data_IF_741486885853
#
_entry.id   IF_741486885853
#
_cell.length_a   1.000
_cell.length_b   1.000
_cell.length_c   1.000
_cell.angle_alpha   90.00
_cell.angle_beta   90.00
_cell.angle_gamma   90.00
#
_symmetry.space_group_name_H-M   'P 1'
#
loop_
_entity.id
_entity.type
_entity.pdbx_description
1 polymer ?
#
# COMPACT_ATOMS: atom_id res chain seq x y z
N UNK A 1 -59.84 48.95 8.56
CA UNK A 1 -58.21 48.87 7.75
C UNK A 1 -57.19 49.34 8.88
N UNK A 2 -56.83 48.35 9.61
CA UNK A 2 -55.58 48.77 10.87
C UNK A 2 -54.11 49.08 9.77
N UNK A 3 -53.41 50.23 10.32
CA UNK A 3 -52.21 50.85 10.12
C UNK A 3 -51.32 50.42 10.82
N UNK A 4 -50.63 49.36 10.30
CA UNK A 4 -49.35 48.50 11.07
C UNK A 4 -48.55 49.82 10.96
N UNK A 5 -47.87 50.26 12.29
CA UNK A 5 -46.95 51.55 12.29
C UNK A 5 -45.71 50.83 12.73
N UNK A 6 -44.77 50.96 11.43
CA UNK A 6 -43.64 50.33 11.30
C UNK A 6 -42.33 50.82 12.05
N UNK A 7 -42.39 51.01 13.36
CA UNK A 7 -41.95 51.72 14.30
C UNK A 7 -40.02 50.68 13.68
N UNK A 8 -39.35 51.51 13.60
CA UNK A 8 -37.82 51.02 13.37
C UNK A 8 -37.14 50.76 14.69
N UNK A 9 -37.23 49.20 14.30
CA UNK A 9 -36.93 48.86 15.47
C UNK A 9 -35.54 48.35 15.75
N UNK A 10 -34.75 48.41 15.06
CA UNK A 10 -33.40 48.28 14.93
C UNK A 10 -32.58 49.69 14.62
N UNK A 11 -32.52 50.42 15.94
CA UNK A 11 -31.27 51.36 15.57
C UNK A 11 -29.63 50.66 16.30
N UNK A 12 -28.77 50.50 15.25
CA UNK A 12 -27.79 49.81 15.88
C UNK A 12 -26.87 51.22 16.38
N UNK A 13 -26.26 50.80 17.71
CA UNK A 13 -25.14 51.60 17.32
C UNK A 13 -24.30 52.28 17.24
N UNK A 14 -24.14 53.44 16.77
CA UNK A 14 -22.89 54.37 15.85
C UNK A 14 -21.61 53.71 16.31
N UNK A 15 -20.90 52.81 15.58
CA UNK A 15 -19.81 52.58 15.45
C UNK A 15 -19.69 51.19 15.82
N UNK A 16 -20.96 50.65 16.12
CA UNK A 16 -21.01 49.08 16.62
C UNK A 16 -20.17 48.25 15.69
N UNK A 17 -20.27 48.36 14.03
CA UNK A 17 -19.26 47.66 13.06
C UNK A 17 -17.78 48.20 13.03
N UNK A 18 -17.90 49.51 13.33
CA UNK A 18 -16.44 49.88 13.53
C UNK A 18 -15.28 49.25 14.31
N UNK A 19 -15.81 48.73 15.55
CA UNK A 19 -15.31 48.45 16.62
C UNK A 19 -15.30 46.67 16.73
N UNK A 20 -15.99 46.55 15.32
CA UNK A 20 -15.99 44.84 15.49
C UNK A 20 -15.19 43.68 15.46
N UNK A 21 -14.09 44.47 14.43
CA UNK A 21 -13.24 43.39 13.63
C UNK A 21 -11.93 43.81 15.03
N UNK A 22 -11.56 44.67 15.07
CA UNK A 22 -11.09 45.08 16.64
C UNK A 22 -11.61 43.92 17.93
N UNK A 23 -12.78 44.14 18.25
CA UNK A 23 -13.21 43.00 19.43
C UNK A 23 -13.09 41.30 18.69
N UNK A 24 -13.07 41.53 17.38
CA UNK A 24 -13.25 39.84 16.96
C UNK A 24 -11.60 40.00 16.84
N UNK A 25 -10.51 40.04 17.04
CA UNK A 25 -9.10 40.31 16.49
C UNK A 25 -8.55 40.00 18.00
N UNK A 26 -8.81 41.17 19.17
CA UNK A 26 -8.46 40.74 20.85
C UNK A 26 -9.13 39.52 21.00
N UNK A 27 -10.18 39.30 20.86
CA UNK A 27 -10.65 37.41 21.39
C UNK A 27 -10.07 36.62 20.59
N UNK A 28 -9.10 36.93 19.36
CA UNK A 28 -8.57 35.87 18.64
C UNK A 28 -6.80 35.56 19.31
N UNK A 29 -6.16 36.95 19.96
CA UNK A 29 -5.11 36.99 20.31
C UNK A 29 -4.94 36.82 21.24
N UNK A 30 -5.95 36.93 22.18
CA UNK A 30 -5.72 36.40 23.74
C UNK A 30 -5.52 35.32 24.04
N UNK A 31 -5.84 34.40 22.82
CA UNK A 31 -5.45 32.72 22.80
C UNK A 31 -4.34 32.39 22.44
N UNK A 32 -3.44 33.30 21.64
CA UNK A 32 -2.01 32.55 21.21
C UNK A 32 -1.72 32.05 22.74
N UNK A 33 -1.73 30.58 22.99
CA UNK A 33 -1.63 29.95 23.37
C UNK A 33 0.09 29.64 23.67
N UNK A 34 0.04 29.79 24.92
CA UNK A 34 1.51 29.51 25.51
C UNK A 34 2.02 28.33 25.69
N UNK A 35 1.44 27.50 24.92
CA UNK A 35 1.50 25.77 24.82
C UNK A 35 2.63 25.64 23.97
N UNK A 36 3.47 26.16 23.11
CA UNK A 36 4.77 25.92 22.08
C UNK A 36 5.64 26.45 22.54
N UNK A 37 5.73 27.08 23.52
CA UNK A 37 6.84 27.62 24.36
C UNK A 37 7.75 26.75 24.95
N UNK A 38 7.19 25.78 25.42
CA UNK A 38 8.13 24.97 26.31
C UNK A 38 8.93 23.43 25.72
N UNK A 39 7.79 22.96 24.66
CA UNK A 39 8.46 21.67 24.41
C UNK A 39 9.51 21.91 22.78
N UNK A 40 9.91 22.97 22.17
CA UNK A 40 10.42 23.75 21.27
C UNK A 40 11.96 23.01 21.17
N UNK A 41 12.58 22.95 22.68
CA UNK A 41 13.70 22.36 22.83
C UNK A 41 13.75 20.54 22.27
N UNK A 42 12.99 20.32 22.22
CA UNK A 42 12.95 19.01 22.18
C UNK A 42 12.53 18.54 20.71
N UNK A 43 12.05 19.54 20.27
CA UNK A 43 11.62 19.09 18.79
C UNK A 43 12.82 19.08 17.66
N UNK A 44 14.11 19.63 17.98
CA UNK A 44 15.13 19.36 17.31
C UNK A 44 15.23 17.58 17.20
N UNK A 45 15.39 16.88 18.46
CA UNK A 45 15.50 15.61 18.66
C UNK A 45 14.57 14.91 17.77
N UNK A 46 13.62 14.99 17.98
CA UNK A 46 12.34 14.71 17.47
C UNK A 46 12.43 14.39 15.79
N UNK A 47 12.69 15.17 15.30
CA UNK A 47 13.38 15.58 14.10
C UNK A 47 14.33 14.62 13.34
N UNK A 48 15.13 14.47 14.75
CA UNK A 48 16.49 13.58 14.17
C UNK A 48 16.13 12.00 14.05
N UNK A 49 15.08 11.89 15.44
CA UNK A 49 14.77 10.28 15.33
C UNK A 49 13.79 9.88 14.49
N UNK A 50 13.10 10.52 14.20
CA UNK A 50 12.06 10.65 12.59
C UNK A 50 13.10 10.53 11.51
N UNK A 51 13.15 11.32 11.40
CA UNK A 51 14.68 11.12 10.01
C UNK A 51 15.66 10.30 9.68
N UNK A 52 16.11 9.81 11.11
CA UNK A 52 17.22 8.60 11.01
C UNK A 52 16.05 7.41 11.05
N UNK A 53 15.05 7.34 11.63
CA UNK A 53 13.87 6.36 11.37
C UNK A 53 13.50 5.70 9.99
N UNK A 54 12.72 6.95 9.66
CA UNK A 54 12.48 6.91 8.37
C UNK A 54 14.01 6.69 7.03
N UNK A 55 14.75 6.95 7.25
CA UNK A 55 15.85 6.25 6.72
C UNK A 55 16.33 5.29 6.91
N UNK A 56 16.45 4.60 8.16
CA UNK A 56 16.41 3.27 8.31
C UNK A 56 15.72 1.82 7.86
N UNK A 57 14.29 2.76 7.65
CA UNK A 57 13.22 2.17 7.23
C UNK A 57 13.26 1.94 5.83
N UNK A 58 13.47 3.51 4.65
CA UNK A 58 13.66 2.94 3.58
C UNK A 58 14.77 2.74 3.20
N UNK A 59 15.69 2.43 3.79
CA UNK A 59 16.81 1.69 3.14
C UNK A 59 16.64 0.01 3.80
N UNK A 60 16.53 -0.32 4.19
CA UNK A 60 15.75 -1.69 4.36
C UNK A 60 14.76 -2.07 3.16
N UNK A 61 14.37 -1.52 2.35
CA UNK A 61 13.79 -1.86 1.06
C UNK A 61 14.92 -2.63 0.04
N UNK A 62 14.78 -4.17 0.05
CA UNK A 62 15.77 -4.41 -0.73
C UNK A 62 15.85 -3.97 -2.07
N UNK A 63 17.19 -3.69 -2.31
CA UNK A 63 17.44 -3.65 -3.69
C UNK A 63 17.04 -4.61 -4.75
N UNK A 64 15.76 -5.12 -5.00
CA UNK A 64 16.00 -6.21 -6.06
C UNK A 64 16.91 -5.92 -7.21
N UNK A 65 18.01 -6.37 -8.00
CA UNK A 65 19.48 -5.61 -8.70
C UNK A 65 18.06 -5.68 -10.10
N UNK A 66 18.05 -4.39 -10.25
CA UNK A 66 17.40 -4.12 -11.92
C UNK A 66 17.62 -4.83 -12.54
N UNK A 67 18.72 -5.36 -12.48
CA UNK A 67 18.72 -6.73 -13.86
C UNK A 67 18.17 -7.86 -13.40
N UNK A 68 18.14 -8.67 -12.42
CA UNK A 68 17.07 -9.76 -12.06
C UNK A 68 15.72 -9.28 -12.32
N UNK A 69 15.36 -7.88 -12.08
CA UNK A 69 13.55 -7.89 -12.53
C UNK A 69 13.74 -7.73 -14.12
N UNK A 70 14.54 -7.49 -14.89
CA UNK A 70 14.50 -7.10 -16.37
C UNK A 70 14.62 -8.42 -16.59
N UNK A 71 15.71 -9.82 -16.17
CA UNK A 71 15.60 -10.96 -16.46
C UNK A 71 14.29 -11.50 -16.25
N UNK A 72 13.63 -11.62 -15.19
CA UNK A 72 12.45 -12.47 -14.57
C UNK A 72 11.01 -11.73 -15.56
N UNK A 73 11.82 -10.34 -16.00
CA UNK A 73 10.13 -9.78 -16.75
C UNK A 73 10.49 -10.46 -18.32
N UNK A 74 11.76 -10.43 -18.30
CA UNK A 74 11.66 -11.21 -19.93
C UNK A 74 11.65 -12.56 -19.86
N UNK A 75 11.64 -13.45 -18.38
CA UNK A 75 11.51 -15.01 -19.00
C UNK A 75 9.84 -14.98 -19.01
N UNK A 76 9.10 -14.33 -18.04
CA UNK A 76 7.68 -14.16 -18.14
C UNK A 76 6.87 -13.73 -19.68
N UNK A 77 7.49 -12.85 -20.49
CA UNK A 77 7.14 -13.05 -21.41
C UNK A 77 7.46 -13.77 -22.37
N UNK A 78 8.85 -14.91 -22.62
CA UNK A 78 9.09 -15.85 -23.44
C UNK A 78 7.82 -17.06 -23.34
N UNK A 79 7.77 -16.64 -22.04
CA UNK A 79 6.68 -17.82 -21.39
C UNK A 79 5.39 -17.39 -22.02
N UNK A 80 4.60 -16.24 -22.15
CA UNK A 80 3.44 -15.29 -22.21
C UNK A 80 3.34 -15.67 -23.56
N UNK A 81 4.67 -15.27 -24.70
CA UNK A 81 3.90 -15.48 -26.15
C UNK A 81 4.72 -17.08 -26.64
N UNK A 82 4.67 -18.11 -25.90
CA UNK A 82 4.63 -19.62 -25.94
C UNK A 82 5.77 -20.02 -27.09
N UNK A 83 7.04 -18.82 -26.82
CA UNK A 83 8.56 -19.24 -27.15
C UNK A 83 8.99 -19.92 -26.57
N UNK A 84 9.02 -20.47 -25.37
CA UNK A 84 9.37 -20.74 -24.19
C UNK A 84 8.46 -22.03 -24.21
N UNK A 85 8.47 -23.73 -24.82
CA UNK A 85 7.77 -24.34 -24.67
C UNK A 85 8.69 -25.19 -23.45
N UNK A 86 7.94 -26.12 -22.61
CA UNK A 86 7.87 -27.31 -21.45
C UNK A 86 9.38 -27.87 -21.87
N UNK A 87 8.77 -28.00 -22.93
CA UNK A 87 10.65 -29.24 -23.31
C UNK A 87 11.79 -28.64 -23.30
N UNK A 88 11.94 -26.73 -23.86
CA UNK A 88 12.99 -26.08 -24.08
C UNK A 88 13.22 -25.63 -22.88
N UNK A 89 12.61 -25.70 -21.72
CA UNK A 89 12.85 -25.33 -19.98
C UNK A 89 13.66 -26.36 -19.76
N UNK A 90 12.94 -27.65 -19.80
CA UNK A 90 13.55 -29.24 -19.11
C UNK A 90 14.94 -29.47 -19.73
N UNK A 91 15.32 -28.75 -21.92
CA UNK A 91 16.60 -29.07 -22.08
C UNK A 91 17.41 -28.44 -21.67
N UNK A 92 17.11 -26.95 -21.23
CA UNK A 92 17.92 -26.03 -20.51
C UNK A 92 18.04 -26.78 -19.09
N UNK A 93 17.27 -27.15 -18.24
CA UNK A 93 17.62 -27.42 -16.74
C UNK A 93 19.09 -28.59 -16.55
N UNK A 94 19.88 -28.74 -15.70
CA UNK A 94 20.87 -29.40 -15.28
C UNK A 94 20.23 -30.60 -15.09
N UNK A 95 19.16 -30.98 -14.37
CA UNK A 95 18.46 -32.03 -13.96
C UNK A 95 17.00 -32.32 -14.29
N UNK A 96 16.23 -32.37 -15.46
CA UNK A 96 15.43 -32.77 -16.01
C UNK A 96 14.43 -33.23 -15.22
N UNK A 97 14.98 -34.58 -15.54
CA UNK A 97 14.08 -36.07 -14.92
C UNK A 97 14.13 -35.03 -12.82
N UNK A 98 14.58 -35.05 -12.08
CA UNK A 98 14.26 -34.55 -10.59
C UNK A 98 12.67 -33.78 -11.07
N UNK A 99 12.71 -32.57 -11.57
CA UNK A 99 11.77 -31.28 -12.48
C UNK A 99 10.55 -32.67 -12.41
N UNK A 100 10.52 -33.17 -13.79
CA UNK A 100 9.36 -34.36 -14.23
C UNK A 100 8.80 -34.99 -13.44
N UNK A 101 10.15 -35.80 -12.18
CA UNK A 101 9.58 -36.25 -10.82
C UNK A 101 8.50 -35.68 -10.08
N UNK A 102 9.12 -34.09 -9.80
CA UNK A 102 8.05 -33.10 -9.05
C UNK A 102 7.28 -33.45 -9.31
N UNK A 103 6.80 -32.95 -10.59
CA UNK A 103 5.67 -32.54 -11.45
C UNK A 103 4.52 -33.63 -11.69
N UNK A 104 5.20 -34.70 -11.62
CA UNK A 104 4.37 -36.32 -11.93
C UNK A 104 3.67 -36.58 -10.04
N UNK A 105 4.80 -36.21 -8.93
CA UNK A 105 4.30 -36.57 -7.93
C UNK A 105 2.83 -35.32 -7.37
N UNK A 106 3.19 -34.37 -7.94
CA UNK A 106 2.24 -32.77 -7.93
C UNK A 106 1.02 -33.60 -8.54
N UNK A 107 0.92 -33.72 -9.53
CA UNK A 107 -0.48 -33.75 -10.97
C UNK A 107 -1.15 -35.53 -10.34
N UNK A 108 0.03 -36.24 -10.06
CA UNK A 108 -0.34 -37.77 -10.48
C UNK A 108 -0.19 -38.59 -8.68
N UNK A 109 0.29 -37.42 -7.80
CA UNK A 109 0.38 -38.29 -6.68
C UNK A 109 -0.24 -38.77 -5.75
N UNK A 110 -1.94 -38.41 -6.02
CA UNK A 110 -3.06 -38.96 -5.30
C UNK A 110 -3.48 -40.28 -6.13
N UNK A 111 -2.81 -40.46 -7.60
CA UNK A 111 -3.45 -41.50 -8.06
C UNK A 111 -2.84 -42.76 -8.10
N UNK A 112 -3.84 -43.23 -7.04
CA UNK A 112 -3.41 -44.65 -6.51
C UNK A 112 -3.65 -45.72 -7.02
N UNK A 113 -2.82 -46.04 -7.77
CA UNK A 113 -2.89 -47.45 -8.82
C UNK A 113 -3.38 -49.01 -8.06
N UNK A 114 -3.92 -48.66 -6.66
CA UNK A 114 -3.93 -49.93 -5.60
C UNK A 114 -5.32 -50.16 -5.96
N UNK A 115 -6.52 -50.38 -7.22
CA UNK A 115 -7.70 -51.10 -7.04
C UNK A 115 -7.77 -51.36 -8.62
N UNK A 116 -7.18 -51.82 -9.44
CA UNK A 116 -7.61 -53.06 -10.44
C UNK A 116 -6.60 -54.12 -10.39
N UNK A 117 -6.97 -55.07 -9.86
CA UNK A 117 -6.83 -56.46 -9.84
C UNK A 117 -6.11 -56.95 -11.37
N UNK A 118 -5.00 -57.14 -11.38
CA UNK A 118 -4.73 -57.90 -12.67
C UNK A 118 -5.01 -59.46 -12.55
N UNK A 119 -6.58 -59.60 -12.46
CA UNK A 119 -7.08 -61.54 -12.51
C UNK A 119 -7.90 -61.62 -13.50
N UNK A 120 -8.04 -61.63 -14.54
CA UNK A 120 -8.89 -62.45 -15.27
C UNK A 120 -9.59 -61.45 -16.63
N UNK A 121 -8.54 -61.11 -17.44
CA UNK A 121 -9.25 -61.01 -18.77
C UNK A 121 -8.16 -62.10 -19.80
N UNK A 122 -8.00 -63.00 -19.84
CA UNK A 122 -6.89 -64.12 -20.47
C UNK A 122 -8.31 -64.39 -22.08
N UNK A 123 -7.87 -63.19 -22.89
CA UNK A 123 -8.96 -63.41 -24.34
C UNK A 123 -8.36 -64.23 -25.21
N UNK A 124 -9.07 -65.55 -25.67
CA UNK A 124 -9.13 -66.56 -26.58
C UNK A 124 -8.76 -65.62 -27.74
#
# INVERSE_FOLDING_TARGET
MEKLNKKEIHLVPEGYFDKLPDRILERYESRKSVWFSKPLKYAAAAVFILGLGLWVFISQTSQVDPMDLMISQEIDLYIDTEYWQAEDILLLADNPNSILDEIIATEWGSFDWAETDPEEDIWY
#
